data_IF_447111769056
#
_entry.id   IF_447111769056
#
_cell.length_a   1.000
_cell.length_b   1.000
_cell.length_c   1.000
_cell.angle_alpha   90.00
_cell.angle_beta   90.00
_cell.angle_gamma   90.00
#
_symmetry.space_group_name_H-M   'P 1'
#
loop_
_entity.id
_entity.type
_entity.pdbx_description
1 polymer ?
#
# COMPACT_ATOMS: atom_id res chain seq x y z
N UNK A 1 1.79 8.76 5.60
CA UNK A 1 0.41 7.93 6.06
C UNK A 1 -0.24 7.62 7.26
N UNK A 2 1.11 6.99 7.98
CA UNK A 2 0.83 6.41 9.26
C UNK A 2 0.85 7.44 10.40
N UNK A 3 1.82 8.30 10.42
CA UNK A 3 2.04 9.41 11.73
C UNK A 3 1.02 10.36 11.01
N UNK A 4 0.48 10.44 10.29
CA UNK A 4 -0.41 11.57 9.92
C UNK A 4 -2.00 11.04 9.63
N UNK A 5 -2.14 9.68 9.82
CA UNK A 5 -3.38 9.17 9.86
C UNK A 5 -4.13 9.52 8.10
N UNK A 6 -3.34 9.30 7.09
CA UNK A 6 -3.99 9.80 5.63
C UNK A 6 -4.23 8.73 5.09
N UNK A 7 -5.17 8.73 3.50
CA UNK A 7 -5.34 7.27 3.20
C UNK A 7 -3.74 7.40 2.18
N UNK A 8 -3.97 6.73 1.25
CA UNK A 8 -3.04 6.77 0.22
C UNK A 8 -3.19 7.52 -1.01
N UNK A 9 -4.41 7.87 -1.12
CA UNK A 9 -4.64 9.32 -2.39
C UNK A 9 -4.13 10.65 -1.83
N UNK A 10 -4.23 11.24 -0.55
CA UNK A 10 -4.09 12.03 -0.01
C UNK A 10 -2.72 12.28 0.23
N UNK A 11 -2.09 11.03 0.81
CA UNK A 11 -0.82 11.18 0.95
C UNK A 11 -0.10 11.15 -0.61
N UNK A 12 -0.58 10.53 -1.35
CA UNK A 12 0.11 10.93 -2.94
C UNK A 12 -0.39 11.54 -3.80
N UNK A 13 -1.35 12.85 -3.30
CA UNK A 13 -1.47 13.68 -3.47
C UNK A 13 -0.33 15.00 -3.00
N UNK A 14 -0.28 15.17 -1.79
CA UNK A 14 0.78 15.50 -0.68
C UNK A 14 2.19 15.51 -1.49
N UNK A 15 2.03 14.17 -1.87
CA UNK A 15 3.74 13.65 -2.83
C UNK A 15 3.53 14.54 -4.00
N UNK A 16 2.82 14.55 -4.92
CA UNK A 16 2.77 14.99 -6.12
C UNK A 16 3.18 16.81 -5.61
N UNK A 17 2.25 17.60 -4.77
CA UNK A 17 2.35 18.91 -4.49
C UNK A 17 3.97 19.31 -4.46
N UNK A 18 4.78 18.27 -3.39
CA UNK A 18 5.57 18.74 -3.27
C UNK A 18 6.99 18.40 -4.31
N UNK A 19 6.54 17.42 -5.22
CA UNK A 19 7.28 16.61 -6.52
C UNK A 19 6.28 16.34 -7.42
N UNK A 20 6.18 16.92 -8.86
CA UNK A 20 4.97 16.57 -9.59
C UNK A 20 5.39 15.80 -10.26
N UNK A 21 6.98 15.07 -10.89
CA UNK A 21 7.21 14.19 -11.37
C UNK A 21 7.67 13.34 -10.91
N UNK A 22 6.25 12.65 -10.68
CA UNK A 22 6.66 11.09 -9.57
C UNK A 22 5.45 10.41 -9.91
N UNK A 23 6.42 9.31 -10.41
CA UNK A 23 5.29 8.35 -11.28
C UNK A 23 5.17 7.01 -10.03
N UNK A 24 4.45 6.44 -9.36
CA UNK A 24 3.49 5.48 -8.43
C UNK A 24 3.98 3.95 -9.43
N UNK A 25 4.40 3.15 -8.95
CA UNK A 25 4.11 1.88 -9.98
C UNK A 25 2.65 1.20 -9.30
N UNK A 26 2.15 0.75 -10.39
CA UNK A 26 0.81 -0.10 -9.34
C UNK A 26 1.15 -0.91 -8.63
N UNK A 27 2.27 -1.84 -8.09
CA UNK A 27 2.52 -2.69 -7.23
C UNK A 27 2.45 -2.00 -5.74
N UNK A 28 3.30 -0.70 -5.85
CA UNK A 28 3.47 -0.06 -4.77
C UNK A 28 2.23 0.77 -4.28
N UNK A 29 1.18 1.03 -5.08
CA UNK A 29 0.09 1.70 -5.39
C UNK A 29 -0.70 0.74 -4.36
N UNK A 30 -1.08 -0.84 -4.74
CA UNK A 30 -1.41 -1.47 -4.28
C UNK A 30 -1.07 -1.94 -2.91
N UNK A 31 0.23 -1.94 -2.58
CA UNK A 31 0.84 -1.85 -0.99
C UNK A 31 0.20 -0.82 -0.29
N UNK A 32 0.13 0.25 -0.67
CA UNK A 32 -0.29 1.48 0.30
C UNK A 32 -1.40 1.22 0.72
N UNK A 33 -2.44 0.75 -0.43
CA UNK A 33 -4.04 0.77 0.18
C UNK A 33 -3.89 -0.42 1.02
N UNK A 34 -3.20 -1.95 0.56
CA UNK A 34 -3.11 -2.66 2.17
C UNK A 34 -2.58 -2.26 3.03
N UNK A 35 -1.81 -1.34 3.40
CA UNK A 35 -1.09 -0.76 4.76
C UNK A 35 -2.24 0.31 5.26
N UNK A 36 -2.72 0.81 4.35
CA UNK A 36 -4.01 1.16 5.04
C UNK A 36 -5.25 0.35 5.56
N UNK A 37 -5.71 -0.06 4.49
CA UNK A 37 -6.63 -1.65 5.02
C UNK A 37 -6.35 -2.07 6.73
N UNK A 38 -5.29 -2.76 6.31
CA UNK A 38 -3.92 -3.09 7.80
C UNK A 38 -3.89 -2.32 9.05
N UNK A 39 -5.01 -1.06 9.08
CA UNK A 39 -4.49 0.04 9.89
C UNK A 39 -3.07 0.16 10.16
N UNK A 40 -2.42 0.54 9.18
CA UNK A 40 -0.69 0.86 9.14
C UNK A 40 0.29 0.37 10.12
N UNK A 41 -0.07 -1.51 10.33
CA UNK A 41 0.25 -2.62 11.17
C UNK A 41 0.20 -3.82 10.35
N UNK A 42 0.72 -4.12 9.06
CA UNK A 42 0.28 -5.03 8.14
C UNK A 42 1.37 -6.24 9.20
N UNK A 43 0.83 -7.28 9.54
CA UNK A 43 2.01 -8.70 10.07
C UNK A 43 1.03 -9.69 9.47
N UNK A 44 2.36 -11.18 9.96
CA UNK A 44 1.78 -12.66 9.37
C UNK A 44 0.52 -12.92 9.68
N UNK A 45 -0.12 -12.50 11.02
CA UNK A 45 -1.17 -12.64 11.56
C UNK A 45 -2.15 -12.20 11.20
N UNK A 46 -2.36 -10.98 10.75
CA UNK A 46 -3.53 -9.97 9.86
C UNK A 46 -4.05 -10.58 8.44
N UNK A 47 -5.35 -10.92 8.94
CA UNK A 47 -6.08 -11.54 7.89
C UNK A 47 -6.03 -11.17 6.43
N UNK A 48 -6.11 -9.90 6.21
CA UNK A 48 -6.23 -9.13 4.69
C UNK A 48 -4.51 -9.11 4.31
N UNK A 49 -3.41 -9.09 4.95
CA UNK A 49 -2.28 -8.86 5.02
C UNK A 49 -1.99 -10.29 4.67
N UNK A 50 -2.37 -11.20 4.83
CA UNK A 50 -1.98 -12.82 4.93
C UNK A 50 -2.23 -13.36 3.64
N UNK A 51 -4.04 -12.72 3.13
CA UNK A 51 -4.50 -13.41 2.13
C UNK A 51 -4.09 -12.90 0.53
N UNK A 52 -4.04 -11.34 0.86
CA UNK A 52 -2.78 -10.40 0.08
C UNK A 52 -1.66 -11.43 -0.61
N UNK A 53 -0.84 -11.80 0.86
CA UNK A 53 0.62 -12.52 0.11
C UNK A 53 0.46 -13.79 -0.41
N UNK A 54 -0.79 -13.99 -0.14
CA UNK A 54 -0.99 -15.80 -0.98
C UNK A 54 -1.35 -15.59 -2.35
N UNK A 55 -1.78 -14.74 -2.37
CA UNK A 55 -2.43 -14.42 -3.70
C UNK A 55 -1.38 -13.65 -4.77
N UNK A 56 -0.41 -12.86 -3.99
CA UNK A 56 1.08 -12.37 -4.78
C UNK A 56 2.02 -13.46 -5.07
N UNK A 57 2.40 -14.88 -4.11
CA UNK A 57 2.73 -15.76 -4.06
C UNK A 57 2.11 -16.94 -5.07
N UNK A 58 1.06 -17.10 -5.55
CA UNK A 58 0.57 -17.83 -6.19
C UNK A 58 1.08 -16.83 -7.74
N UNK A 59 0.59 -15.66 -7.62
CA UNK A 59 1.14 -14.56 -9.50
C UNK A 59 2.27 -14.73 -9.51
N UNK A 60 3.39 -15.60 -8.61
CA UNK A 60 4.58 -15.40 -9.14
C UNK A 60 5.15 -17.04 -9.05
N UNK A 61 4.01 -17.84 -9.17
CA UNK A 61 4.73 -19.26 -9.32
C UNK A 61 4.40 -19.24 -10.48
N UNK A 62 3.42 -19.18 -11.09
CA UNK A 62 2.67 -19.09 -12.55
C UNK A 62 3.07 -18.35 -13.75
#
# INVERSE_FOLDING_TARGET
MCSKRISPTAAMTAVRQAREQVWINPGFQEQLVLFEVCQYNPHPNEGVYKKWRQKIAQHIQG
#
